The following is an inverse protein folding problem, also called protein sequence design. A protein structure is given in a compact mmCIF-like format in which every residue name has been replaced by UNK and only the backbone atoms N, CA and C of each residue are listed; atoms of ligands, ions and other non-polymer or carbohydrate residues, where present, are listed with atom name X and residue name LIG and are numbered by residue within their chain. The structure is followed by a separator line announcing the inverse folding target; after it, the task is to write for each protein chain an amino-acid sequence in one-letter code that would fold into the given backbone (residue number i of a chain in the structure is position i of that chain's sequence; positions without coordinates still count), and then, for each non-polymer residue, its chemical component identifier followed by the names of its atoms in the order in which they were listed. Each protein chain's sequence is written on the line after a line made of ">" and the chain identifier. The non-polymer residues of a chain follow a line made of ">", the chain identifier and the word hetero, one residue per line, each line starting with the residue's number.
data_IF_277546400518
#
_entry.id   IF_277546400518
#
_cell.length_a   1.000
_cell.length_b   1.000
_cell.length_c   1.000
_cell.angle_alpha   90.00
_cell.angle_beta   90.00
_cell.angle_gamma   90.00
#
_symmetry.space_group_name_H-M   'P 1'
#
loop_
_entity.id
_entity.type
_entity.pdbx_description
1 polymer ?
#
# COMPACT_ATOMS: atom_id res chain seq x y z
N UNK A 1 -1.12 -57.55 -15.20
CA UNK A 1 -1.90 -56.64 -14.85
C UNK A 1 -1.56 -56.38 -13.78
N UNK A 2 -0.57 -54.92 -12.90
CA UNK A 2 -0.58 -55.17 -11.83
C UNK A 2 -1.25 -53.53 -11.15
N UNK A 3 -1.97 -54.15 -9.95
CA UNK A 3 -2.96 -53.34 -9.55
C UNK A 3 -2.22 -52.24 -8.68
N UNK A 4 -2.35 -50.91 -9.24
CA UNK A 4 -1.42 -49.70 -8.12
C UNK A 4 -2.40 -49.25 -7.30
N UNK A 5 -2.45 -49.24 -5.56
CA UNK A 5 -2.75 -49.39 -5.02
C UNK A 5 -2.93 -47.44 -5.20
N UNK A 6 -4.28 -46.99 -5.12
CA UNK A 6 -4.48 -45.56 -4.55
C UNK A 6 -4.73 -45.46 -3.30
N UNK A 7 -3.62 -45.07 -2.63
CA UNK A 7 -3.73 -44.79 -1.25
C UNK A 7 -4.27 -43.25 -1.06
N UNK A 8 -5.62 -43.02 -0.64
CA UNK A 8 -6.04 -41.87 -0.45
C UNK A 8 -5.90 -41.55 0.72
N UNK A 9 -4.73 -40.27 1.12
CA UNK A 9 -4.61 -39.98 2.66
C UNK A 9 -5.60 -38.71 2.41
N UNK A 10 -6.50 -38.83 3.26
CA UNK A 10 -7.71 -37.90 3.77
C UNK A 10 -7.28 -37.38 5.00
N UNK A 11 -6.25 -35.99 4.79
CA UNK A 11 -6.04 -34.88 5.75
C UNK A 11 -7.10 -34.77 6.32
N UNK A 12 -7.12 -35.08 7.87
CA UNK A 12 -8.70 -34.21 8.84
C UNK A 12 -8.18 -33.12 9.14
N UNK A 13 -8.35 -31.93 8.07
CA UNK A 13 -7.90 -30.57 8.15
C UNK A 13 -9.06 -30.52 10.23
N UNK A 14 -8.42 -30.00 11.08
CA UNK A 14 -8.92 -29.94 12.07
C UNK A 14 -9.55 -28.06 11.75
N UNK A 15 -10.75 -27.96 11.83
CA UNK A 15 -10.95 -26.42 11.92
C UNK A 15 -10.81 -26.08 13.56
N UNK A 16 -10.28 -25.70 13.96
CA UNK A 16 -9.64 -24.77 15.70
C UNK A 16 -11.62 -23.79 15.64
N UNK A 17 -11.73 -23.63 16.33
CA UNK A 17 -12.88 -22.39 16.85
C UNK A 17 -12.18 -21.01 16.98
N UNK A 18 -13.09 -20.22 16.08
CA UNK A 18 -12.49 -19.00 15.75
C UNK A 18 -11.61 -18.37 17.65
N UNK A 19 -11.18 -17.98 17.15
CA UNK A 19 -10.48 -17.12 19.04
C UNK A 19 -10.17 -16.07 18.66
N UNK A 20 -10.23 -15.32 19.85
CA UNK A 20 -10.07 -13.51 19.86
C UNK A 20 -9.25 -13.21 20.74
N UNK A 21 -7.99 -13.22 21.26
CA UNK A 21 -6.85 -12.63 21.91
C UNK A 21 -7.29 -10.94 22.56
N UNK A 22 -7.77 -10.72 23.17
CA UNK A 22 -7.80 -9.09 23.57
C UNK A 22 -6.60 -8.75 24.60
N UNK A 23 -6.12 -7.66 23.94
CA UNK A 23 -5.04 -6.91 24.12
C UNK A 23 -5.10 -5.95 24.78
N UNK A 24 -5.62 -5.20 25.62
CA UNK A 24 -6.48 -4.12 26.24
C UNK A 24 -5.40 -2.56 26.91
N UNK A 25 -5.57 -2.10 27.53
CA UNK A 25 -4.88 -1.06 27.94
C UNK A 25 -3.77 -1.58 29.62
N UNK A 26 -2.79 -1.19 29.24
CA UNK A 26 -1.62 -1.61 29.89
C UNK A 26 -1.37 -2.73 30.00
N UNK A 27 -1.80 -3.63 29.03
CA UNK A 27 -1.21 -5.08 28.48
C UNK A 27 0.00 -5.08 27.30
N UNK A 28 0.32 -5.90 27.71
CA UNK A 28 1.81 -6.29 26.35
C UNK A 28 1.97 -7.71 26.05
N UNK A 29 1.78 -7.75 24.88
CA UNK A 29 1.46 -9.36 24.53
C UNK A 29 3.44 -9.50 23.76
N UNK A 30 3.69 -10.42 24.57
CA UNK A 30 5.36 -10.87 23.75
C UNK A 30 5.22 -11.84 23.12
N UNK A 31 6.42 -12.31 22.36
CA UNK A 31 6.85 -13.45 22.37
C UNK A 31 6.61 -15.05 23.23
N UNK A 32 7.03 -14.64 24.55
CA UNK A 32 7.17 -15.76 25.48
C UNK A 32 5.05 -15.96 25.88
N UNK A 33 4.34 -14.88 25.79
CA UNK A 33 2.93 -15.34 25.61
C UNK A 33 2.60 -15.84 24.36
N UNK A 34 2.93 -16.00 23.17
CA UNK A 34 2.81 -16.30 21.40
C UNK A 34 3.35 -17.80 21.69
N UNK A 35 4.33 -17.98 22.19
CA UNK A 35 4.98 -19.65 22.23
C UNK A 35 4.32 -20.05 23.99
N UNK A 36 3.85 -19.60 24.52
CA UNK A 36 2.81 -20.43 25.84
C UNK A 36 1.65 -20.47 25.30
N UNK A 37 1.15 -19.91 23.99
CA UNK A 37 -0.21 -20.02 23.71
C UNK A 37 -1.26 -19.40 24.61
N UNK A 38 -0.28 -18.59 25.46
CA UNK A 38 -1.55 -18.13 26.60
C UNK A 38 -1.19 -16.54 26.83
N UNK A 39 -2.21 -15.63 27.39
CA UNK A 39 -1.80 -14.06 27.59
C UNK A 39 -2.98 -13.78 28.15
N UNK A 40 -2.72 -12.78 29.67
CA UNK A 40 -3.75 -12.10 30.52
C UNK A 40 -4.70 -13.86 30.70
N UNK A 41 -4.80 -14.78 31.21
CA UNK A 41 -5.60 -15.70 31.49
C UNK A 41 -6.87 -16.58 30.15
N UNK A 42 -6.19 -15.58 28.70
CA UNK A 42 -6.67 -16.24 27.90
C UNK A 42 -5.80 -17.37 27.16
N UNK A 43 -6.58 -18.50 26.71
CA UNK A 43 -5.50 -19.50 26.00
C UNK A 43 -5.63 -19.39 24.70
N UNK A 44 -4.80 -19.81 23.81
CA UNK A 44 -5.26 -19.57 22.58
C UNK A 44 -4.72 -20.54 21.60
N UNK A 45 -4.75 -21.24 20.23
CA UNK A 45 -3.63 -21.66 19.61
C UNK A 45 -3.30 -20.92 18.44
N UNK A 46 -1.82 -20.38 17.94
CA UNK A 46 -1.43 -19.83 17.42
C UNK A 46 -1.66 -20.16 15.92
N UNK A 47 -3.05 -19.92 15.24
CA UNK A 47 -2.63 -20.04 13.68
C UNK A 47 -4.03 -19.16 13.08
N UNK A 48 -4.15 -19.53 11.71
CA UNK A 48 -5.32 -18.85 10.79
C UNK A 48 -6.67 -18.53 11.76
N UNK A 49 -7.24 -19.22 12.84
CA UNK A 49 -8.51 -18.90 12.98
C UNK A 49 -8.15 -18.12 14.51
N UNK A 50 -7.12 -17.46 14.70
CA UNK A 50 -6.89 -16.69 15.33
C UNK A 50 -6.70 -15.37 15.35
N UNK A 51 -7.33 -14.23 16.43
CA UNK A 51 -7.29 -13.11 15.59
C UNK A 51 -6.65 -12.29 16.88
N UNK A 52 -5.86 -11.18 17.44
CA UNK A 52 -5.31 -10.15 18.28
C UNK A 52 -6.07 -8.90 17.97
N UNK A 53 -6.51 -8.23 19.00
CA UNK A 53 -7.78 -7.13 19.28
C UNK A 53 -6.56 -6.41 20.10
N UNK A 54 -5.73 -5.15 18.92
CA UNK A 54 -5.01 -4.82 20.03
C UNK A 54 -5.70 -3.26 20.43
N UNK A 55 -6.45 -3.14 21.07
CA UNK A 55 -6.72 -2.06 21.73
C UNK A 55 -6.23 -1.04 22.32
N UNK A 56 -7.17 0.48 22.88
CA UNK A 56 -6.44 1.65 23.12
C UNK A 56 -5.65 1.06 24.60
N UNK A 57 -4.22 1.42 24.52
CA UNK A 57 -3.16 1.45 25.33
C UNK A 57 -2.64 -0.27 25.49
N UNK A 58 -3.58 -1.04 24.59
CA UNK A 58 -2.72 -2.37 24.98
C UNK A 58 -1.50 -2.35 23.28
N UNK A 59 -0.45 -3.28 23.99
CA UNK A 59 0.26 -3.79 22.72
C UNK A 59 1.19 -4.86 22.53
N UNK A 60 1.10 -5.03 21.20
CA UNK A 60 2.46 -6.42 20.80
C UNK A 60 3.66 -5.91 20.90
N UNK A 61 4.40 -6.28 21.34
CA UNK A 61 6.27 -6.26 21.39
C UNK A 61 6.93 -6.20 22.88
N UNK A 62 7.61 -5.96 23.05
CA UNK A 62 8.91 -6.01 21.89
C UNK A 62 9.02 -7.37 20.78
N UNK A 63 8.60 -7.33 19.85
CA UNK A 63 9.07 -8.55 19.27
C UNK A 63 10.65 -8.63 19.04
N UNK A 64 11.05 -9.92 18.91
CA UNK A 64 12.43 -10.11 19.08
C UNK A 64 12.96 -9.65 17.01
N UNK A 65 14.00 -8.34 17.64
CA UNK A 65 14.61 -7.86 16.29
C UNK A 65 16.11 -8.56 17.11
N UNK A 66 16.94 -8.16 15.81
CA UNK A 66 18.41 -7.89 16.08
C UNK A 66 19.10 -7.31 14.73
N UNK A 67 20.46 -6.76 14.26
CA UNK A 67 21.05 -6.24 13.53
C UNK A 67 21.91 -8.20 12.72
N UNK A 68 21.46 -9.19 13.80
CA UNK A 68 22.42 -10.07 13.06
C UNK A 68 20.89 -10.99 13.06
N UNK A 69 20.34 -12.35 11.89
CA UNK A 69 19.35 -12.87 11.84
C UNK A 69 18.93 -13.36 13.09
N UNK A 70 17.58 -13.06 12.92
CA UNK A 70 16.46 -13.52 13.67
C UNK A 70 15.87 -14.02 13.68
N UNK A 71 15.33 -15.14 13.28
CA UNK A 71 13.99 -15.31 12.63
C UNK A 71 13.08 -14.58 12.61
N UNK A 72 12.30 -14.25 11.74
CA UNK A 72 10.81 -13.36 11.87
C UNK A 72 9.91 -14.47 12.76
N UNK A 73 9.19 -13.83 13.73
CA UNK A 73 8.05 -14.33 14.14
C UNK A 73 7.08 -14.51 13.66
N UNK A 74 6.81 -15.79 13.31
CA UNK A 74 6.15 -16.49 12.73
C UNK A 74 4.58 -16.57 13.68
N UNK A 75 3.09 -16.29 12.86
CA UNK A 75 1.99 -15.99 13.39
C UNK A 75 1.03 -17.32 12.69
N UNK A 76 1.51 -18.20 12.13
CA UNK A 76 0.74 -19.59 11.86
C UNK A 76 -0.10 -18.78 10.88
N UNK A 77 -0.77 -17.67 10.37
CA UNK A 77 -1.38 -16.98 9.63
C UNK A 77 -2.83 -16.07 10.36
N UNK A 78 -2.43 -16.05 11.58
CA UNK A 78 -3.33 -15.41 12.52
C UNK A 78 -3.53 -13.84 12.02
N UNK A 79 -4.33 -13.36 12.35
CA UNK A 79 -5.08 -11.81 12.64
C UNK A 79 -4.22 -10.91 13.34
N UNK A 80 -3.60 -9.77 13.03
CA UNK A 80 -3.38 -8.97 14.18
C UNK A 80 -4.33 -7.36 13.66
N UNK A 81 -5.22 -7.15 14.74
CA UNK A 81 -5.77 -6.19 14.62
C UNK A 81 -5.37 -4.62 15.26
N UNK A 82 -4.52 -4.23 15.23
CA UNK A 82 -4.09 -2.84 15.86
C UNK A 82 -4.93 -1.74 15.51
N UNK A 83 -6.31 -1.77 16.87
CA UNK A 83 -6.79 -0.58 16.85
C UNK A 83 -7.22 0.67 16.80
N UNK A 84 -7.92 2.07 17.16
CA UNK A 84 -7.67 3.03 17.73
C UNK A 84 -6.84 2.99 19.49
N UNK A 85 -5.78 3.80 19.40
CA UNK A 85 -4.92 4.01 20.37
C UNK A 85 -4.30 2.90 20.74
N UNK A 86 -4.27 1.55 20.05
CA UNK A 86 -3.45 0.20 20.40
C UNK A 86 -2.12 0.70 19.67
N UNK A 87 -1.27 -0.47 20.23
CA UNK A 87 0.60 -0.05 19.46
C UNK A 87 1.29 -1.26 18.82
N UNK A 88 1.65 -1.33 17.92
CA UNK A 88 2.63 -2.13 17.53
C UNK A 88 4.13 -1.96 17.74
N UNK A 89 4.72 -2.45 18.98
CA UNK A 89 5.68 -2.15 19.96
C UNK A 89 6.79 -2.96 18.91
N UNK A 90 8.28 -2.30 18.43
CA UNK A 90 9.13 -2.66 17.53
C UNK A 90 10.00 -1.88 19.01
N UNK A 91 10.75 -2.50 19.59
CA UNK A 91 11.73 -2.26 20.39
C UNK A 91 13.49 -1.50 19.57
N UNK A 92 13.51 -0.14 20.28
CA UNK A 92 15.04 0.39 19.23
C UNK A 92 15.73 -0.56 20.01
N UNK A 93 16.82 -0.76 19.64
CA UNK A 93 16.93 -1.15 17.97
C UNK A 93 16.52 -1.74 16.97
N UNK A 94 16.20 -2.73 17.80
CA UNK A 94 15.32 -3.98 17.05
C UNK A 94 13.56 -3.53 16.41
N UNK A 95 14.28 -4.70 14.94
CA UNK A 95 13.18 -4.39 13.57
C UNK A 95 11.98 -5.69 14.27
N UNK A 96 11.00 -5.14 14.38
CA UNK A 96 9.98 -6.46 14.50
C UNK A 96 9.97 -6.65 13.27
N UNK A 97 9.74 -8.04 13.53
CA UNK A 97 9.76 -9.01 12.01
C UNK A 97 8.51 -10.00 12.25
N UNK A 98 7.89 -10.24 11.18
CA UNK A 98 6.49 -10.93 11.15
C UNK A 98 6.22 -11.38 9.83
N UNK A 99 6.06 -13.06 9.94
CA UNK A 99 5.67 -13.30 9.31
C UNK A 99 4.71 -14.25 9.48
N UNK A 100 4.08 -14.67 8.05
CA UNK A 100 2.58 -15.47 7.80
C UNK A 100 1.49 -14.99 8.66
N UNK A 101 1.35 -13.70 8.44
CA UNK A 101 0.46 -12.96 9.40
C UNK A 101 -0.65 -11.83 8.47
N UNK A 102 -1.51 -11.54 8.84
CA UNK A 102 -2.68 -10.39 8.57
C UNK A 102 -2.55 -9.03 9.46
N UNK A 103 -1.97 -8.35 9.37
CA UNK A 103 -1.78 -7.19 10.17
C UNK A 103 -2.59 -6.25 9.33
N UNK A 104 -3.28 -5.50 10.55
CA UNK A 104 -4.69 -4.66 10.19
C UNK A 104 -4.20 -3.57 10.91
N UNK A 105 -3.77 -2.10 10.27
CA UNK A 105 -3.66 -1.11 10.81
C UNK A 105 -4.85 -0.09 10.58
N UNK A 106 -5.35 0.21 11.66
CA UNK A 106 -6.74 0.53 11.74
C UNK A 106 -6.16 2.27 11.95
N UNK A 107 -7.66 3.06 11.66
CA UNK A 107 -7.56 4.54 12.22
C UNK A 107 -7.10 4.80 13.54
N UNK A 108 -6.39 5.79 14.24
CA UNK A 108 -5.76 6.18 15.45
C UNK A 108 -4.89 5.05 16.10
N UNK A 109 -4.51 3.77 15.22
CA UNK A 109 -3.64 3.27 15.57
C UNK A 109 -2.14 3.96 15.59
N UNK A 110 -0.91 2.64 16.48
CA UNK A 110 0.30 3.47 16.22
C UNK A 110 1.01 1.84 15.67
N UNK A 111 1.88 1.89 14.96
CA UNK A 111 2.78 1.36 13.94
C UNK A 111 4.11 1.81 14.71
N UNK A 112 5.25 1.04 15.31
CA UNK A 112 6.81 1.60 16.05
C UNK A 112 7.28 1.56 14.56
N UNK A 113 8.59 2.00 14.63
CA UNK A 113 9.88 1.81 13.93
C UNK A 113 10.22 0.21 13.20
N UNK A 114 10.32 0.30 12.23
CA UNK A 114 11.21 -0.78 11.61
C UNK A 114 10.41 -2.29 11.95
N UNK A 115 8.79 -1.96 11.64
CA UNK A 115 8.65 -3.72 11.11
C UNK A 115 8.87 -3.78 9.44
N UNK A 116 9.12 -5.27 9.27
CA UNK A 116 9.04 -5.85 8.26
C UNK A 116 8.31 -7.12 8.30
N UNK A 117 7.33 -6.98 7.40
CA UNK A 117 6.22 -8.34 6.86
C UNK A 117 7.48 -9.42 5.99
N UNK A 118 7.26 -10.69 5.92
CA UNK A 118 8.12 -11.50 5.67
C UNK A 118 6.97 -13.02 5.13
N UNK A 119 7.33 -13.79 4.01
CA UNK A 119 6.82 -14.92 4.09
C UNK A 119 5.18 -14.92 4.30
N UNK A 120 5.04 -14.22 2.99
CA UNK A 120 3.00 -14.45 2.50
C UNK A 120 2.51 -13.70 3.39
N UNK A 121 2.96 -12.94 5.06
CA UNK A 121 2.61 -12.11 5.56
C UNK A 121 2.28 -10.45 4.69
N UNK A 122 1.15 -10.09 5.28
CA UNK A 122 0.13 -8.87 4.61
C UNK A 122 -0.16 -7.80 5.34
N UNK A 123 -0.05 -7.00 5.12
CA UNK A 123 -0.40 -5.47 5.90
C UNK A 123 -1.33 -4.54 5.01
N UNK A 124 -2.59 -4.54 5.36
CA UNK A 124 -3.72 -3.44 5.26
C UNK A 124 -3.44 -2.33 6.83
N UNK A 125 -3.11 -1.20 5.53
CA UNK A 125 -3.13 0.41 6.38
C UNK A 125 -4.33 0.91 5.38
N UNK A 126 -5.51 0.77 6.38
CA UNK A 126 -6.37 1.70 6.46
C UNK A 126 -6.20 3.34 7.21
N UNK A 127 -5.57 3.29 7.94
CA UNK A 127 -5.75 4.48 8.77
C UNK A 127 -3.99 4.81 9.73
N UNK A 128 -4.35 4.87 10.97
CA UNK A 128 -3.10 5.55 12.01
C UNK A 128 -1.58 6.06 11.56
N UNK A 129 -0.68 5.74 11.99
CA UNK A 129 0.52 6.18 11.61
C UNK A 129 1.44 5.19 12.02
N UNK A 130 2.42 4.93 10.88
CA UNK A 130 3.39 4.28 11.00
C UNK A 130 4.73 4.51 10.75
N UNK A 131 5.66 5.55 11.99
CA UNK A 131 6.17 6.12 12.63
C UNK A 131 7.68 6.10 12.14
N UNK A 132 8.14 5.17 11.21
CA UNK A 132 9.27 5.08 10.53
C UNK A 132 9.19 4.51 9.13
N UNK A 133 10.26 3.13 9.43
CA UNK A 133 10.00 1.97 8.04
C UNK A 133 9.44 1.08 7.90
N UNK A 134 8.57 1.13 7.33
CA UNK A 134 7.48 0.09 6.91
C UNK A 134 8.18 -1.34 5.70
N UNK A 135 8.69 -2.64 6.27
CA UNK A 135 9.01 -3.30 4.78
C UNK A 135 8.72 -4.41 4.53
N UNK A 136 8.32 -4.36 3.16
CA UNK A 136 8.12 -5.91 2.85
C UNK A 136 9.24 -6.54 2.12
N UNK A 137 9.22 -8.04 2.69
CA UNK A 137 10.59 -8.87 1.93
C UNK A 137 10.11 -10.36 1.66
N UNK A 138 10.65 -10.71 1.04
CA UNK A 138 10.33 -12.64 1.04
C UNK A 138 8.87 -13.15 0.55
N UNK A 139 8.37 -12.25 -0.44
CA UNK A 139 7.05 -12.37 -0.54
C UNK A 139 5.64 -11.48 0.63
N UNK A 140 6.45 -10.57 1.32
CA UNK A 140 5.64 -9.98 2.42
C UNK A 140 4.65 -8.83 1.41
N UNK A 141 3.70 -8.73 1.54
CA UNK A 141 2.60 -7.53 0.87
C UNK A 141 2.19 -6.09 1.77
N UNK A 142 2.06 -4.90 1.06
CA UNK A 142 1.27 -3.97 2.01
C UNK A 142 0.47 -3.32 1.03
N UNK A 143 -0.34 -3.14 1.35
CA UNK A 143 -1.86 -2.43 1.39
C UNK A 143 -2.24 -1.37 1.58
N UNK A 144 -2.14 -0.16 1.28
CA UNK A 144 -2.08 1.12 1.81
C UNK A 144 -3.47 1.64 1.46
N UNK A 145 -4.65 1.84 1.80
CA UNK A 145 -5.73 3.14 1.46
C UNK A 145 -6.18 4.32 2.54
N UNK A 146 -5.31 4.20 3.33
CA UNK A 146 -5.14 5.74 4.16
C UNK A 146 -3.93 5.40 4.74
N UNK A 147 -3.83 6.34 6.55
CA UNK A 147 -2.95 6.66 6.50
C UNK A 147 -1.85 7.54 6.50
N UNK A 148 -0.93 6.94 7.26
CA UNK A 148 0.28 7.51 7.19
C UNK A 148 1.64 7.12 7.42
N UNK A 149 2.58 6.75 6.44
CA UNK A 149 3.69 5.40 6.70
C UNK A 149 5.14 6.85 6.10
N UNK A 150 5.99 6.96 7.67
CA UNK A 150 7.13 7.47 7.41
C UNK A 150 7.94 7.40 6.36
N UNK A 151 7.80 6.00 5.88
CA UNK A 151 8.92 5.32 5.03
C UNK A 151 8.43 3.90 4.47
N UNK A 152 8.24 3.31 3.72
CA UNK A 152 7.28 2.85 2.35
C UNK A 152 9.31 1.83 2.02
N UNK A 153 9.17 0.61 2.53
CA UNK A 153 10.86 0.09 1.80
C UNK A 153 10.57 -1.70 1.16
N UNK A 154 10.88 -1.51 -0.16
CA UNK A 154 10.51 -2.54 -0.82
C UNK A 154 11.51 -3.44 -0.64
N UNK A 155 12.56 -3.58 -0.07
CA UNK A 155 14.35 -4.15 -0.08
C UNK A 155 14.24 -5.54 -1.38
N UNK A 156 15.79 -5.43 -1.65
CA UNK A 156 15.69 -7.08 -2.13
C UNK A 156 15.97 -8.12 -1.25
N UNK A 157 14.64 -8.93 -1.94
CA UNK A 157 14.82 -10.21 -1.49
C UNK A 157 15.83 -11.20 -1.73
N UNK A 158 16.38 -11.90 -0.32
CA UNK A 158 17.22 -12.66 -0.86
C UNK A 158 16.57 -13.97 -1.42
N UNK A 159 14.75 -14.32 -1.60
CA UNK A 159 14.37 -15.05 -2.06
C UNK A 159 13.79 -14.50 -3.70
N UNK A 160 13.40 -15.96 -4.32
CA UNK A 160 13.14 -15.50 -5.63
C UNK A 160 11.37 -15.05 -5.17
N UNK A 161 11.04 -14.52 -4.56
CA UNK A 161 9.55 -14.11 -4.04
C UNK A 161 9.81 -12.83 -3.70
N UNK A 162 9.67 -11.76 -4.60
CA UNK A 162 9.81 -10.20 -4.57
C UNK A 162 8.68 -9.68 -3.05
N UNK A 163 8.95 -8.44 -2.81
CA UNK A 163 7.81 -8.20 -2.04
C UNK A 163 7.11 -7.33 -3.07
N UNK A 164 5.94 -6.64 -2.29
CA UNK A 164 5.45 -6.12 -3.47
C UNK A 164 4.21 -4.88 -2.17
N UNK A 165 3.80 -3.91 -2.90
CA UNK A 165 3.02 -2.95 -2.30
C UNK A 165 1.76 -2.08 -3.10
N UNK A 166 0.56 -2.31 -2.59
CA UNK A 166 -0.18 -1.01 -3.38
C UNK A 166 -0.88 -0.19 -2.43
N UNK A 167 -0.70 0.99 -3.49
CA UNK A 167 -1.58 2.42 -2.16
C UNK A 167 -1.91 3.13 -3.31
N UNK A 168 -3.37 3.16 -2.42
CA UNK A 168 -4.63 3.95 -2.76
C UNK A 168 -5.06 4.56 -1.67
N UNK A 169 -4.63 6.17 -1.34
CA UNK A 169 -4.90 7.29 -0.73
C UNK A 169 -4.13 7.19 0.75
N UNK A 170 -2.95 6.04 0.74
CA UNK A 170 -1.95 6.76 2.09
C UNK A 170 -1.32 7.88 1.55
N UNK A 171 -1.03 8.45 2.79
CA UNK A 171 0.38 9.53 2.78
C UNK A 171 1.73 9.00 2.97
N UNK A 172 2.72 8.75 2.11
CA UNK A 172 3.83 7.79 2.42
C UNK A 172 4.50 9.14 2.42
N UNK A 173 5.56 9.29 3.47
CA UNK A 173 6.80 10.31 3.57
C UNK A 173 7.99 9.45 2.20
N UNK A 174 8.46 8.71 2.46
CA UNK A 174 9.42 8.10 1.56
C UNK A 174 9.19 6.65 1.00
N UNK A 175 9.09 6.29 -0.54
CA UNK A 175 9.32 5.35 -1.06
C UNK A 175 10.64 4.57 -1.56
N UNK A 176 10.57 3.40 -0.96
CA UNK A 176 11.85 3.04 -1.67
C UNK A 176 11.67 1.66 -2.48
N UNK A 177 11.87 1.49 -3.58
CA UNK A 177 10.74 -0.12 -4.25
C UNK A 177 13.02 -0.41 -5.00
N UNK A 178 12.67 -1.83 -4.69
CA UNK A 178 14.03 -2.38 -5.09
C UNK A 178 13.94 -4.24 -5.46
N UNK A 179 14.90 -4.14 -6.84
CA UNK A 179 15.53 -5.50 -6.58
C UNK A 179 13.74 -6.64 -6.86
N UNK A 180 13.59 -6.65 -8.31
CA UNK A 180 12.32 -7.60 -8.18
C UNK A 180 11.07 -7.47 -7.29
N UNK A 181 10.78 -6.12 -6.57
CA UNK A 181 10.00 -5.86 -5.93
C UNK A 181 8.86 -5.14 -6.54
N UNK A 182 7.81 -4.97 -6.54
CA UNK A 182 6.78 -4.19 -7.19
C UNK A 182 6.09 -3.34 -6.47
N UNK A 183 5.62 -2.07 -6.93
CA UNK A 183 4.41 -1.10 -6.25
C UNK A 183 3.62 -0.19 -7.01
N UNK A 184 2.41 -0.51 -6.78
CA UNK A 184 1.71 -0.07 -7.80
C UNK A 184 0.62 0.98 -6.92
N UNK A 185 0.82 2.46 -7.76
CA UNK A 185 0.25 3.40 -6.87
C UNK A 185 -0.92 4.07 -7.85
N UNK A 186 -2.35 4.12 -7.12
CA UNK A 186 -3.42 4.23 -7.82
C UNK A 186 -3.26 5.55 -7.38
N UNK A 187 -3.20 6.22 -6.06
CA UNK A 187 -3.46 7.40 -5.73
C UNK A 187 -2.51 7.68 -4.25
N UNK A 188 -2.78 8.96 -3.58
CA UNK A 188 -1.96 9.42 -2.08
C UNK A 188 -0.93 10.22 -2.25
N UNK A 189 -0.06 10.41 -1.17
CA UNK A 189 0.61 12.03 -1.27
C UNK A 189 2.22 10.98 -0.86
N UNK A 190 2.63 11.45 -1.91
CA UNK A 190 3.99 10.95 -1.21
C UNK A 190 4.90 12.12 -1.49
N UNK A 191 6.20 12.02 -0.50
CA UNK A 191 7.36 12.74 -0.26
C UNK A 191 8.33 12.75 -0.98
N UNK A 192 8.27 11.55 -1.49
CA UNK A 192 9.57 11.47 -2.62
C UNK A 192 9.55 9.67 -2.95
N UNK A 193 9.94 9.32 -4.29
CA UNK A 193 10.08 7.81 -4.45
C UNK A 193 11.33 7.75 -4.73
N UNK A 194 12.38 6.28 -5.12
CA UNK A 194 13.68 6.19 -5.50
C UNK A 194 13.30 4.60 -5.58
N UNK A 195 13.65 4.10 -6.86
CA UNK A 195 13.29 3.04 -7.57
C UNK A 195 14.11 2.55 -8.21
N UNK A 196 15.33 1.61 -7.75
CA UNK A 196 16.20 0.87 -8.08
C UNK A 196 16.40 -0.78 -8.31
N UNK A 197 15.99 -1.30 -9.09
CA UNK A 197 15.83 -2.41 -9.94
C UNK A 197 14.54 -2.98 -9.93
N UNK A 198 13.51 -2.33 -9.55
CA UNK A 198 11.98 -2.77 -8.82
C UNK A 198 11.08 -2.37 -10.22
N UNK A 199 9.78 -2.81 -10.21
CA UNK A 199 8.84 -2.24 -11.27
C UNK A 199 8.17 -1.49 -10.78
N UNK A 200 7.71 -0.24 -10.74
CA UNK A 200 6.26 0.49 -10.37
C UNK A 200 5.64 0.99 -11.66
N UNK A 201 4.43 1.01 -11.01
CA UNK A 201 2.97 1.18 -11.83
C UNK A 201 2.37 2.86 -10.91
N UNK A 202 2.28 3.80 -11.89
CA UNK A 202 1.76 5.04 -10.56
C UNK A 202 0.53 5.20 -12.39
N UNK A 203 -0.53 5.83 -11.49
CA UNK A 203 -1.42 5.86 -12.49
C UNK A 203 -2.12 7.12 -11.80
N UNK A 204 -1.96 7.17 -10.79
CA UNK A 204 -2.08 8.93 -9.87
C UNK A 204 -1.51 8.99 -8.47
N UNK A 205 -1.88 10.17 -8.10
CA UNK A 205 -1.30 10.56 -6.69
C UNK A 205 -0.38 11.48 -7.09
N UNK A 206 0.29 12.30 -5.89
CA UNK A 206 1.03 13.53 -5.79
C UNK A 206 2.65 13.58 -5.23
N UNK A 207 3.16 13.78 -5.91
CA UNK A 207 4.31 13.81 -5.04
C UNK A 207 5.29 15.35 -5.11
N UNK A 208 5.03 15.12 -3.92
CA UNK A 208 5.69 16.77 -3.23
C UNK A 208 7.15 17.15 -3.28
N UNK A 209 8.42 16.24 -3.95
CA UNK A 209 9.60 16.37 -4.20
C UNK A 209 9.54 15.27 -5.27
N UNK A 210 11.25 14.56 -5.78
CA UNK A 210 11.40 14.08 -6.88
C UNK A 210 10.90 12.39 -6.98
N UNK A 211 10.46 11.63 -8.08
CA UNK A 211 10.57 10.60 -8.26
C UNK A 211 12.18 10.32 -8.71
N UNK A 212 12.84 9.32 -8.22
CA UNK A 212 14.27 9.07 -8.78
C UNK A 212 13.69 7.58 -9.36
N UNK A 213 15.00 7.28 -10.02
CA UNK A 213 15.01 5.54 -10.64
C UNK A 213 16.01 5.67 -11.26
N UNK A 214 16.64 4.57 -11.07
CA UNK A 214 18.00 4.08 -11.06
C UNK A 214 17.99 2.85 -12.40
N UNK A 215 16.70 2.09 -11.61
CA UNK A 215 16.81 0.53 -12.86
C UNK A 215 15.43 0.25 -12.94
N UNK A 216 14.83 -0.92 -13.48
CA UNK A 216 13.77 -1.45 -13.59
C UNK A 216 13.03 -0.72 -14.41
N UNK A 217 11.50 -1.21 -14.58
CA UNK A 217 10.46 -1.09 -14.92
C UNK A 217 9.59 0.65 -14.54
N UNK A 218 9.75 2.03 -14.86
CA UNK A 218 8.77 2.41 -14.15
C UNK A 218 7.53 2.93 -15.71
N UNK A 219 6.03 2.47 -14.86
CA UNK A 219 4.79 2.44 -15.90
C UNK A 219 4.10 3.17 -15.50
N UNK A 220 3.86 4.44 -16.22
CA UNK A 220 3.14 5.45 -15.93
C UNK A 220 2.19 6.13 -16.64
N UNK A 221 0.73 5.75 -16.17
CA UNK A 221 -0.32 6.09 -16.74
C UNK A 221 -0.46 7.80 -17.06
N UNK A 222 -0.66 8.38 -18.28
CA UNK A 222 -0.79 10.10 -17.55
C UNK A 222 -1.75 10.44 -19.49
N UNK A 223 -1.81 12.00 -19.03
CA UNK A 223 -2.83 12.03 -20.04
C UNK A 223 -1.44 13.34 -20.69
N UNK A 224 -0.93 13.75 -20.41
CA UNK A 224 0.12 14.34 -20.82
C UNK A 224 1.66 14.35 -20.70
N UNK A 225 2.81 14.60 -21.63
CA UNK A 225 3.90 14.20 -21.09
C UNK A 225 4.54 15.09 -22.04
N UNK A 226 5.99 15.61 -21.42
CA UNK A 226 7.13 16.39 -21.64
C UNK A 226 8.03 16.26 -21.22
N UNK A 227 8.84 16.11 -22.22
CA UNK A 227 10.61 15.46 -22.41
C UNK A 227 11.49 16.84 -22.78
N UNK A 228 11.82 17.47 -22.08
CA UNK A 228 12.63 18.87 -21.57
C UNK A 228 12.51 20.01 -22.57
N UNK A 229 10.92 20.43 -21.93
CA UNK A 229 10.02 21.51 -22.29
C UNK A 229 9.49 21.20 -23.55
N UNK A 230 9.34 20.14 -24.14
CA UNK A 230 8.71 19.69 -26.12
C UNK A 230 8.03 18.32 -25.55
N UNK A 231 6.97 18.33 -26.11
CA UNK A 231 5.82 17.80 -25.98
C UNK A 231 6.06 16.39 -26.70
N UNK A 232 5.78 15.44 -25.81
CA UNK A 232 5.81 14.04 -26.30
C UNK A 232 4.57 13.66 -26.95
N UNK A 233 4.36 13.26 -28.23
CA UNK A 233 3.50 12.84 -29.11
C UNK A 233 2.95 11.21 -28.78
N UNK A 234 1.87 11.22 -27.78
CA UNK A 234 1.71 9.84 -27.55
C UNK A 234 -0.06 9.68 -28.25
N UNK A 235 -0.38 8.00 -28.04
CA UNK A 235 -1.33 8.52 -28.76
C UNK A 235 -2.58 7.67 -27.72
N UNK A 236 -3.45 7.71 -27.53
CA UNK A 236 -4.65 6.92 -26.92
C UNK A 236 -4.08 5.67 -26.65
N UNK A 237 -3.79 4.82 -25.41
CA UNK A 237 -3.44 3.43 -25.10
C UNK A 237 -2.51 2.93 -25.93
N UNK A 238 -1.19 3.90 -26.13
CA UNK A 238 -0.13 3.69 -26.80
C UNK A 238 0.71 3.86 -25.48
N UNK A 239 1.52 2.61 -25.30
CA UNK A 239 2.89 2.56 -24.56
C UNK A 239 4.12 3.05 -25.26
N UNK A 240 4.31 3.85 -25.01
CA UNK A 240 5.85 4.04 -25.86
C UNK A 240 6.88 3.66 -24.16
N UNK A 241 8.29 3.41 -24.99
CA UNK A 241 9.11 2.93 -24.01
C UNK A 241 10.24 4.23 -24.35
N UNK A 242 10.94 4.99 -23.43
CA UNK A 242 11.86 5.94 -23.50
C UNK A 242 13.09 4.60 -22.73
N UNK A 243 13.85 4.40 -23.57
CA UNK A 243 15.10 3.71 -23.56
C UNK A 243 16.37 4.41 -23.04
N UNK A 244 16.66 5.03 -23.40
CA UNK A 244 17.63 6.15 -22.78
C UNK A 244 17.63 7.11 -22.05
N UNK A 245 16.94 7.65 -21.30
CA UNK A 245 16.85 9.22 -20.44
C UNK A 245 18.08 9.32 -20.03
N UNK A 246 18.64 10.52 -19.96
CA UNK A 246 20.00 10.68 -19.48
C UNK A 246 20.01 11.82 -19.25
N UNK A 247 20.18 12.23 -17.94
CA UNK A 247 19.39 13.95 -17.19
C UNK A 247 18.16 14.86 -17.96
N UNK A 248 17.68 14.12 -18.55
CA UNK A 248 16.07 14.80 -18.86
C UNK A 248 15.34 14.90 -17.67
N UNK A 249 14.49 16.05 -17.72
CA UNK A 249 13.60 16.73 -16.70
C UNK A 249 11.95 15.93 -18.03
N UNK A 250 11.47 15.17 -17.10
CA UNK A 250 9.94 14.67 -17.48
C UNK A 250 9.33 15.48 -16.97
N UNK A 251 8.18 16.65 -17.35
CA UNK A 251 6.75 16.52 -16.72
C UNK A 251 6.04 16.00 -17.16
N UNK A 252 5.12 15.13 -16.34
CA UNK A 252 4.26 14.43 -16.36
C UNK A 252 2.78 15.00 -16.07
N UNK A 253 1.37 14.76 -16.33
CA UNK A 253 0.81 14.68 -16.06
C UNK A 253 -0.21 13.68 -16.28
N UNK A 254 -0.54 12.85 -14.60
CA UNK A 254 -0.93 11.56 -14.12
C UNK A 254 -2.30 11.30 -15.01
N UNK A 255 -2.57 10.51 -14.90
CA UNK A 255 -4.23 10.12 -15.22
C UNK A 255 -5.35 10.72 -14.53
N UNK A 256 -5.41 10.87 -13.06
CA UNK A 256 -5.74 11.75 -12.61
C UNK A 256 -5.61 13.33 -12.36
N UNK A 257 -4.96 13.81 -13.52
CA UNK A 257 -4.25 14.73 -13.83
C UNK A 257 -3.15 15.84 -12.75
N UNK A 258 -2.67 14.53 -11.60
CA UNK A 258 -1.79 15.42 -10.72
C UNK A 258 -0.31 15.43 -11.74
N UNK A 259 0.38 16.55 -11.29
CA UNK A 259 1.63 17.21 -12.41
C UNK A 259 2.44 16.20 -11.57
N UNK A 260 3.68 15.62 -11.85
CA UNK A 260 4.45 14.74 -11.45
C UNK A 260 6.09 15.19 -12.64
N UNK A 261 6.90 15.63 -11.89
CA UNK A 261 8.31 16.15 -12.26
C UNK A 261 9.43 14.69 -11.86
N UNK A 262 9.92 13.82 -13.01
CA UNK A 262 10.67 13.11 -13.25
C UNK A 262 12.07 13.44 -13.63
N UNK A 263 13.28 12.94 -12.67
CA UNK A 263 14.20 12.75 -12.38
C UNK A 263 14.93 11.75 -12.54
N UNK A 264 15.96 11.67 -13.63
CA UNK A 264 16.73 10.10 -13.52
C UNK A 264 18.18 10.66 -13.64
N UNK A 265 18.77 9.73 -12.87
CA UNK A 265 20.18 10.38 -12.36
C UNK A 265 20.98 9.24 -13.37
N UNK A 266 22.09 9.83 -13.49
CA UNK A 266 23.10 9.04 -14.78
C UNK A 266 23.53 7.61 -14.63
N UNK A 267 22.80 7.06 -13.90
CA UNK A 267 24.10 5.38 -13.43
C UNK A 267 23.56 4.53 -14.64
N UNK A 268 21.98 4.52 -14.83
CA UNK A 268 22.06 3.32 -15.77
C UNK A 268 20.98 4.04 -16.76
N UNK A 269 20.47 2.56 -17.16
CA UNK A 269 19.04 3.10 -18.64
C UNK A 269 18.03 2.00 -17.82
N UNK A 270 17.35 3.15 -17.03
CA UNK A 270 16.01 2.78 -16.72
C UNK A 270 14.88 2.70 -17.77
N UNK A 271 13.55 1.48 -17.74
CA UNK A 271 12.95 1.21 -18.69
C UNK A 271 11.61 2.29 -17.96
N UNK A 272 11.29 3.56 -19.01
CA UNK A 272 10.38 4.19 -18.49
C UNK A 272 9.48 3.61 -19.57
N UNK A 273 8.03 3.27 -19.30
CA UNK A 273 6.91 3.09 -20.14
C UNK A 273 5.57 3.99 -19.53
N UNK A 274 5.51 5.19 -20.62
CA UNK A 274 4.06 6.50 -20.82
C UNK A 274 3.36 5.47 -21.37
N UNK A 275 1.84 5.53 -20.77
CA UNK A 275 0.59 4.76 -21.83
C UNK A 275 -0.02 6.20 -21.46
N UNK A 276 -0.47 6.58 -22.53
CA UNK A 276 -1.61 7.85 -22.66
C UNK A 276 -2.96 7.18 -22.07
N UNK A 277 -3.54 7.90 -21.03
CA UNK A 277 -4.37 7.19 -21.09
C UNK A 277 -5.96 8.93 -21.04
N UNK A 278 -7.14 8.75 -21.38
CA UNK A 278 -8.13 10.13 -21.12
C UNK A 278 -7.71 9.82 -20.06
N UNK A 279 -7.71 11.21 -19.52
CA UNK A 279 -7.93 12.15 -18.41
C UNK A 279 -9.66 12.38 -17.74
N UNK A 280 -9.62 12.80 -16.86
CA UNK A 280 -11.56 12.85 -16.04
C UNK A 280 -11.50 13.83 -17.13
N UNK A 281 -13.06 13.89 -17.46
CA UNK A 281 -13.86 14.61 -18.89
C UNK A 281 -14.12 15.70 -18.15
N UNK A 282 -14.76 15.27 -16.92
CA UNK A 282 -14.99 16.88 -16.21
C UNK A 282 -14.92 15.99 -14.28
N UNK A 283 -15.30 17.25 -13.33
CA UNK A 283 -15.05 17.07 -11.90
C UNK A 283 -15.82 15.52 -11.43
N UNK A 284 -16.74 14.88 -12.32
CA UNK A 284 -17.92 13.56 -12.14
C UNK A 284 -16.90 12.84 -12.42
N UNK A 285 -15.90 12.75 -13.46
CA UNK A 285 -15.25 11.85 -14.10
C UNK A 285 -14.13 11.05 -12.80
N UNK A 286 -14.53 10.20 -11.46
CA UNK A 286 -13.54 10.09 -10.30
C UNK A 286 -12.79 9.35 -10.37
N UNK A 287 -12.85 7.60 -10.87
CA UNK A 287 -12.79 6.79 -11.40
C UNK A 287 -12.25 6.09 -12.67
N UNK A 288 -11.23 5.39 -12.74
CA UNK A 288 -11.19 4.58 -13.89
C UNK A 288 -12.13 3.96 -14.11
N UNK A 289 -12.11 3.70 -15.41
CA UNK A 289 -11.74 4.14 -16.80
C UNK A 289 -12.38 5.75 -16.92
N UNK A 290 -11.21 6.67 -17.02
CA UNK A 290 -12.10 8.48 -17.37
C UNK A 290 -12.08 8.45 -18.54
N UNK A 291 -12.95 9.11 -19.02
CA UNK A 291 -13.65 9.48 -20.08
C UNK A 291 -14.91 8.93 -20.11
N UNK A 292 -14.95 8.25 -19.39
CA UNK A 292 -16.69 6.95 -19.49
C UNK A 292 -17.19 7.43 -18.28
N UNK A 293 -18.26 8.30 -17.90
CA UNK A 293 -19.32 7.94 -16.61
C UNK A 293 -19.84 6.48 -16.22
N UNK A 294 -19.38 5.91 -15.18
CA UNK A 294 -20.08 4.69 -15.11
C UNK A 294 -20.84 4.96 -13.43
N UNK A 295 -20.67 3.94 -12.74
CA UNK A 295 -20.83 3.31 -11.53
C UNK A 295 -19.67 3.74 -10.53
N UNK A 296 -17.88 3.62 -11.02
CA UNK A 296 -17.24 3.77 -10.30
C UNK A 296 -16.99 4.93 -10.01
N UNK A 297 -17.63 6.10 -10.51
CA UNK A 297 -17.59 7.23 -10.43
C UNK A 297 -18.29 7.75 -9.36
N UNK A 298 -19.56 7.18 -9.60
CA UNK A 298 -20.21 7.35 -8.40
C UNK A 298 -19.98 7.13 -6.66
N UNK A 299 -19.18 5.57 -7.26
CA UNK A 299 -18.95 5.08 -5.74
C UNK A 299 -17.30 5.53 -5.09
N UNK A 300 -16.45 6.33 -6.27
CA UNK A 300 -15.81 7.48 -5.84
C UNK A 300 -15.90 8.58 -5.38
N UNK A 301 -16.81 9.57 -6.01
CA UNK A 301 -17.51 10.39 -5.35
C UNK A 301 -18.16 10.41 -4.03
N UNK A 302 -18.69 9.38 -3.52
CA UNK A 302 -19.78 9.05 -2.31
C UNK A 302 -18.50 8.53 -1.41
N UNK A 303 -17.46 8.11 -1.38
CA UNK A 303 -16.38 7.59 -0.85
C UNK A 303 -15.79 8.30 -0.44
N UNK A 304 -15.61 9.51 -1.08
CA UNK A 304 -14.67 11.16 -0.74
C UNK A 304 -15.45 12.15 -0.09
N UNK A 305 -17.10 11.95 -0.56
CA UNK A 305 -17.75 12.66 -0.01
C UNK A 305 -18.42 12.43 1.66
N UNK A 306 -18.01 10.83 2.08
CA UNK A 306 -18.09 10.34 3.37
C UNK A 306 -16.72 10.22 4.38
N UNK A 307 -15.52 10.33 3.80
CA UNK A 307 -14.38 10.79 4.21
C UNK A 307 -13.96 12.37 4.38
N UNK A 308 -15.03 13.27 4.25
CA UNK A 308 -14.81 14.45 3.74
C UNK A 308 -13.44 14.90 3.21
N UNK A 309 -13.34 14.12 1.68
CA UNK A 309 -12.07 14.36 0.97
C UNK A 309 -12.23 15.97 0.62
N UNK A 310 -11.61 16.66 -0.07
CA UNK A 310 -11.26 17.88 -0.73
C UNK A 310 -11.70 17.50 -2.58
N UNK A 311 -11.35 16.23 -2.68
CA UNK A 311 -12.37 15.50 -4.15
C UNK A 311 -13.86 15.93 -4.78
N UNK A 312 -14.94 15.07 -3.36
CA UNK A 312 -16.07 15.87 -3.00
C UNK A 312 -16.56 16.74 -3.28
N UNK A 313 -15.27 18.40 -2.76
CA UNK A 313 -15.78 19.60 -2.41
C UNK A 313 -16.05 19.97 -3.57
N UNK A 314 -17.34 20.12 -4.29
CA UNK A 314 -17.66 20.61 -6.03
C UNK A 314 -17.95 22.03 -6.34
N UNK A 315 -18.80 22.58 -5.21
CA UNK A 315 -19.55 23.77 -4.86
C UNK A 315 -19.67 24.64 -3.93
N UNK A 316 -19.97 26.27 -4.36
CA UNK A 316 -18.76 26.86 -3.10
C UNK A 316 -20.09 27.14 -2.19
N UNK A 317 -19.90 27.10 -0.79
CA UNK A 317 -18.65 27.50 -0.04
C UNK A 317 -17.47 26.21 0.00
N UNK A 318 -16.31 26.20 -0.88
CA UNK A 318 -15.37 25.71 -0.71
C UNK A 318 -14.47 25.29 0.62
N UNK A 319 -14.54 24.69 1.28
CA UNK A 319 -14.13 23.66 2.15
C UNK A 319 -15.46 23.53 3.09
N UNK A 320 -16.68 22.88 2.65
CA UNK A 320 -17.39 22.47 3.37
C UNK A 320 -18.24 21.29 2.48
N UNK A 321 -18.73 20.32 2.67
CA UNK A 321 -19.36 19.01 2.07
C UNK A 321 -20.70 19.35 2.51
N UNK A 322 -21.39 19.94 1.37
CA UNK A 322 -23.12 19.26 1.77
C UNK A 322 -23.61 19.19 0.71
N UNK A 323 -25.43 19.13 0.51
CA UNK A 323 -25.85 18.64 -0.59
C UNK A 323 -25.72 19.79 -1.71
N UNK A 324 -25.39 20.61 -2.06
CA UNK A 324 -24.83 21.50 -3.30
C UNK A 324 -23.51 20.60 -3.71
N UNK A 325 -22.79 19.86 -3.17
CA UNK A 325 -21.66 19.00 -4.02
C UNK A 325 -22.03 18.15 -4.15
N UNK A 326 -23.23 17.17 -3.53
CA UNK A 326 -23.60 16.30 -4.10
C UNK A 326 -25.12 16.87 -5.65
N UNK A 327 -25.54 17.74 -5.65
CA UNK A 327 -25.82 18.43 -6.66
C UNK A 327 -25.19 18.66 -8.06
N UNK A 328 -23.87 19.08 -7.49
CA UNK A 328 -23.07 19.65 -8.97
C UNK A 328 -22.51 18.25 -9.20
N UNK A 329 -21.95 17.76 -8.20
CA UNK A 329 -21.68 15.89 -9.09
C UNK A 329 -22.82 15.67 -10.14
N UNK A 330 -24.08 15.37 -9.47
CA UNK A 330 -25.06 15.05 -10.33
C UNK A 330 -25.72 15.56 -11.70
N UNK A 331 -25.25 16.66 -11.69
CA UNK A 331 -25.35 17.89 -13.03
C UNK A 331 -24.20 17.63 -13.55
N UNK A 332 -23.17 17.54 -13.32
CA UNK A 332 -21.82 17.20 -14.00
C UNK A 332 -21.70 15.74 -14.55
N UNK A 333 -22.49 14.80 -13.87
CA UNK A 333 -22.17 13.24 -14.15
C UNK A 333 -23.64 12.99 -15.26
N UNK A 334 -24.72 14.03 -14.92
CA UNK A 334 -25.85 13.61 -16.18
C UNK A 334 -25.30 14.21 -17.36
N UNK A 335 -24.85 15.66 -17.33
CA UNK A 335 -24.27 15.94 -18.28
C UNK A 335 -23.27 15.07 -19.54
N UNK A 336 -22.85 14.26 -19.23
CA UNK A 336 -22.02 13.30 -19.89
C UNK A 336 -20.48 13.64 -20.29
N UNK A 337 -19.59 13.11 -20.39
CA UNK A 337 -18.53 13.09 -21.27
C UNK A 337 -18.92 13.58 -22.53
N UNK A 338 -17.69 15.02 -23.05
CA UNK A 338 -18.51 15.23 -24.16
C UNK A 338 -17.56 14.79 -25.82
#
# INVERSE_FOLDING_TARGET
>A
MRATAIVVLSAVVSVGSAQTVQVNAGQTLTVDDLDAGSFAGQTFELGPSTTFEVNEGGAIGPLPGSSVPVAPVDFGGATININAGGTLLADRPNKAQIANATLNVNDGATVGSFVTLYQGAQAFVTGGEVASFFRARDGGMIFATGGAIASLSLPPSISDAGASAEIDGATVGFMEVTFRSEAVIRSGVFTGAFVAEGDVTVRGGRFLSRFESDFGTNHFFVTSAILNGEPIDLALDETIEIGEVRTDVIDLVLADGAPLQLTFDLFDDPTLLLTLVEGPCNLADQAEPFGQFDVADVVSFLESFGDAALAADLAAPIGTLDVADVVTFLQAFGAGCP
#
